data_IF_366669189482
#
_entry.id   IF_366669189482
#
_cell.length_a   1.000
_cell.length_b   1.000
_cell.length_c   1.000
_cell.angle_alpha   90.00
_cell.angle_beta   90.00
_cell.angle_gamma   90.00
#
_symmetry.space_group_name_H-M   'P 1'
#
loop_
_entity.id
_entity.type
_entity.pdbx_description
1 polymer ?
#
# COMPACT_ATOMS: atom_id res chain seq x y z
N UNK A 1 -14.69 16.37 -6.01
CA UNK A 1 -14.33 15.25 -6.97
C UNK A 1 -13.08 14.58 -7.18
N UNK A 2 -13.62 13.14 -7.61
CA UNK A 2 -11.91 12.03 -7.73
C UNK A 2 -11.38 12.88 -8.28
N UNK A 3 -9.86 12.12 -8.31
CA UNK A 3 -9.12 12.61 -9.19
C UNK A 3 -9.48 11.55 -10.36
N UNK A 4 -9.13 12.96 -11.83
CA UNK A 4 -9.54 11.95 -13.30
C UNK A 4 -8.59 10.89 -12.95
N UNK A 5 -9.14 9.91 -13.72
CA UNK A 5 -8.19 8.11 -14.09
C UNK A 5 -8.65 7.64 -15.46
N UNK A 6 -7.46 6.90 -15.86
CA UNK A 6 -7.82 6.07 -17.14
C UNK A 6 -7.24 4.86 -17.06
N UNK A 7 -7.83 3.54 -17.85
CA UNK A 7 -7.37 2.70 -17.78
C UNK A 7 -6.26 2.50 -19.01
N UNK A 8 -5.40 1.51 -17.89
CA UNK A 8 -4.30 0.83 -19.04
C UNK A 8 -3.95 -0.15 -18.85
N UNK A 9 -3.16 -0.86 -19.92
CA UNK A 9 -2.20 -2.12 -19.95
C UNK A 9 -0.77 -2.20 -19.73
N UNK A 10 -0.62 -2.58 -18.73
CA UNK A 10 0.67 -2.77 -18.68
C UNK A 10 1.82 -4.04 -19.05
N UNK A 11 1.87 -3.89 -20.56
CA UNK A 11 2.32 -4.97 -21.67
C UNK A 11 3.85 -5.53 -20.94
N UNK A 12 4.53 -4.96 -20.40
CA UNK A 12 5.86 -5.12 -20.40
C UNK A 12 6.81 -5.69 -18.90
N UNK A 13 5.46 -6.04 -18.22
CA UNK A 13 5.88 -6.40 -16.63
C UNK A 13 6.15 -8.10 -16.45
N UNK A 14 7.49 -8.17 -15.77
CA UNK A 14 8.53 -9.21 -15.85
C UNK A 14 7.41 -10.25 -15.38
N UNK A 15 6.38 -10.52 -15.09
CA UNK A 15 5.12 -11.49 -14.46
C UNK A 15 4.10 -11.81 -15.60
N UNK A 16 4.32 -11.11 -16.62
CA UNK A 16 2.99 -11.02 -17.87
C UNK A 16 2.43 -9.54 -17.64
N UNK A 17 1.58 -8.92 -18.93
CA UNK A 17 0.84 -8.18 -18.68
C UNK A 17 -0.27 -8.01 -17.65
N UNK A 18 -0.74 -6.99 -17.50
CA UNK A 18 -1.14 -6.37 -16.01
C UNK A 18 -2.19 -5.12 -16.54
N UNK A 19 -3.66 -5.02 -15.92
CA UNK A 19 -4.25 -4.21 -16.19
C UNK A 19 -3.56 -3.28 -14.76
N UNK A 20 -4.20 -1.91 -15.40
CA UNK A 20 -4.32 -0.84 -14.10
C UNK A 20 -4.72 0.33 -14.23
N UNK A 21 -5.26 0.76 -13.30
CA UNK A 21 -5.99 2.45 -13.68
C UNK A 21 -5.25 3.75 -13.01
N UNK A 22 -4.54 4.62 -13.99
CA UNK A 22 -3.82 5.21 -13.37
C UNK A 22 -4.37 7.18 -13.08
N UNK A 23 -4.11 6.91 -11.70
CA UNK A 23 -5.22 8.24 -10.97
C UNK A 23 -4.01 9.15 -11.73
N UNK A 24 -4.54 10.53 -11.92
CA UNK A 24 -3.50 11.77 -11.87
C UNK A 24 -4.33 12.89 -11.69
N UNK A 25 -4.14 13.71 -10.59
CA UNK A 25 -4.26 15.07 -9.85
C UNK A 25 -4.22 15.60 -10.46
N UNK A 26 -5.06 16.65 -10.36
CA UNK A 26 -4.97 18.34 -11.07
C UNK A 26 -3.60 19.04 -10.68
N UNK A 27 -3.39 19.74 -12.03
CA UNK A 27 -2.27 20.82 -11.31
C UNK A 27 -0.67 19.88 -11.25
N UNK A 28 -0.50 17.85 -12.04
CA UNK A 28 0.70 17.86 -11.96
C UNK A 28 2.36 18.84 -12.01
N UNK A 29 2.97 18.49 -10.96
CA UNK A 29 4.28 19.04 -11.26
C UNK A 29 5.28 18.64 -12.14
N UNK A 30 5.98 19.24 -13.29
CA UNK A 30 7.02 18.32 -13.98
C UNK A 30 7.74 17.38 -13.50
N UNK A 31 7.72 16.90 -12.40
CA UNK A 31 8.44 15.72 -11.60
C UNK A 31 7.76 15.16 -10.38
N UNK A 32 6.02 15.04 -10.68
CA UNK A 32 5.40 14.39 -10.02
C UNK A 32 5.91 12.84 -9.30
N UNK A 33 5.80 13.10 -8.38
CA UNK A 33 6.32 11.17 -7.75
C UNK A 33 5.23 10.60 -8.25
N UNK A 34 5.39 8.68 -8.43
CA UNK A 34 5.00 7.92 -9.15
C UNK A 34 4.70 7.02 -7.82
N UNK A 35 3.68 6.27 -7.70
CA UNK A 35 3.12 5.76 -6.86
C UNK A 35 2.37 4.47 -7.28
N UNK A 36 3.24 3.15 -7.21
CA UNK A 36 2.45 1.87 -7.08
C UNK A 36 1.14 1.58 -6.02
N UNK A 37 0.28 2.15 -6.51
CA UNK A 37 -1.18 1.44 -4.96
C UNK A 37 -0.89 -0.07 -5.06
N UNK A 38 -1.48 -0.49 -4.04
CA UNK A 38 -2.12 -1.79 -4.21
C UNK A 38 -3.17 -1.61 -2.98
N UNK A 39 -4.17 -2.17 -3.84
CA UNK A 39 -5.35 -2.39 -2.89
C UNK A 39 -5.27 -2.96 -1.77
N UNK A 40 -6.40 -2.79 -0.67
CA UNK A 40 -6.72 -3.88 0.08
C UNK A 40 -7.66 -4.65 0.21
N UNK A 41 -8.29 -5.39 0.91
CA UNK A 41 -9.96 -6.58 0.57
C UNK A 41 -9.43 -7.37 0.98
N UNK A 42 -9.13 -7.97 2.36
CA UNK A 42 -8.65 -9.06 2.78
C UNK A 42 -7.72 -10.35 2.25
N UNK A 43 -7.29 -9.82 1.37
CA UNK A 43 -6.31 -10.44 0.57
C UNK A 43 -7.67 -11.70 -0.33
N UNK A 44 -8.75 -11.33 -0.67
CA UNK A 44 -9.48 -12.04 -0.91
C UNK A 44 -10.38 -11.40 -2.49
N UNK A 45 -10.33 -9.76 -2.41
CA UNK A 45 -10.73 -9.29 -3.67
C UNK A 45 -10.17 -8.98 -4.41
N UNK A 46 -10.90 -9.38 -5.60
CA UNK A 46 -9.77 -9.43 -6.77
C UNK A 46 -10.40 -8.40 -8.16
N UNK A 47 -11.62 -7.83 -7.36
CA UNK A 47 -12.40 -6.78 -8.41
C UNK A 47 -11.20 -5.53 -8.67
N UNK A 48 -11.17 -5.42 -9.88
CA UNK A 48 -10.13 -4.18 -10.46
C UNK A 48 -11.33 -3.16 -11.56
N UNK A 49 -12.19 -3.24 -10.51
CA UNK A 49 -13.53 -2.23 -10.75
C UNK A 49 -13.62 -0.95 -9.78
N UNK A 50 -13.63 -0.75 -8.88
CA UNK A 50 -13.90 -0.19 -7.55
C UNK A 50 -13.40 0.79 -7.33
N UNK A 51 -14.15 1.84 -7.24
CA UNK A 51 -13.77 3.12 -6.80
C UNK A 51 -12.87 2.77 -5.61
N UNK A 52 -11.43 3.69 -6.05
CA UNK A 52 -9.95 3.79 -4.92
C UNK A 52 -9.96 4.85 -3.90
N UNK A 53 -10.92 5.04 -3.25
CA UNK A 53 -10.79 6.67 -2.25
C UNK A 53 -9.18 6.81 -1.88
N UNK A 54 -8.29 5.80 -1.67
CA UNK A 54 -7.16 5.75 -1.04
C UNK A 54 -5.82 6.71 -2.50
N UNK A 55 -6.12 5.90 -3.44
CA UNK A 55 -5.41 6.16 -4.77
C UNK A 55 -5.83 7.48 -5.36
N UNK A 56 -7.22 8.03 -5.31
CA UNK A 56 -7.83 9.32 -5.68
C UNK A 56 -7.17 10.27 -4.39
N UNK A 57 -7.13 9.84 -2.99
CA UNK A 57 -6.15 11.17 -2.44
C UNK A 57 -4.91 11.18 -2.32
N UNK A 58 -4.05 10.24 -2.69
CA UNK A 58 -2.85 10.47 -3.25
C UNK A 58 -2.79 10.81 -4.71
N UNK A 59 -2.99 11.02 -5.10
CA UNK A 59 -3.24 11.64 -6.62
C UNK A 59 -3.74 13.07 -6.41
N UNK A 60 -5.23 13.40 -5.83
CA UNK A 60 -5.02 14.76 -4.97
C UNK A 60 -3.69 15.38 -4.44
N UNK A 61 -2.90 14.44 -3.77
CA UNK A 61 -1.60 15.08 -2.87
C UNK A 61 -0.82 15.10 -4.37
N UNK A 62 -0.82 15.25 -5.43
CA UNK A 62 -0.17 15.56 -6.86
C UNK A 62 0.65 14.66 -6.99
N UNK A 63 0.43 12.97 -6.84
CA UNK A 63 1.22 11.95 -6.96
C UNK A 63 0.48 11.48 -8.94
N UNK A 64 1.32 10.80 -9.39
CA UNK A 64 0.44 9.48 -10.48
C UNK A 64 0.31 8.20 -9.60
N UNK A 65 -0.63 7.92 -9.84
CA UNK A 65 -0.91 6.89 -8.69
C UNK A 65 -1.57 5.40 -9.87
N UNK A 66 -0.52 4.49 -10.27
CA UNK A 66 -0.60 3.88 -10.52
C UNK A 66 -1.61 2.40 -9.80
N UNK A 67 -2.61 2.22 -9.62
CA UNK A 67 -3.38 1.36 -8.88
C UNK A 67 -3.35 -0.10 -10.20
N UNK A 68 -2.91 -1.08 -9.50
CA UNK A 68 -2.65 -2.17 -10.56
C UNK A 68 -3.05 -3.57 -10.06
N UNK A 69 -3.93 -3.91 -10.95
CA UNK A 69 -4.51 -5.56 -10.88
C UNK A 69 -3.39 -6.64 -10.63
N UNK A 70 -2.79 -6.31 -8.78
CA UNK A 70 -2.18 -7.63 -8.63
C UNK A 70 -2.51 -8.77 -8.17
N UNK A 71 -3.50 -9.08 -8.07
CA UNK A 71 -4.50 -10.07 -7.70
C UNK A 71 -5.20 -10.31 -8.70
N UNK A 72 -5.32 -11.93 -8.66
CA UNK A 72 -6.54 -12.49 -9.46
C UNK A 72 -7.51 -14.00 -8.40
N UNK A 73 -8.35 -14.64 -9.21
CA UNK A 73 -8.55 -15.90 -8.68
C UNK A 73 -7.83 -16.62 -8.58
N UNK A 74 -6.96 -17.13 -9.29
CA UNK A 74 -5.82 -18.08 -9.20
C UNK A 74 -4.32 -17.66 -9.17
N UNK A 75 -4.31 -16.41 -8.42
CA UNK A 75 -2.97 -15.38 -8.28
C UNK A 75 -3.06 -15.00 -6.56
N UNK A 76 -4.40 -15.40 -5.61
CA UNK A 76 -4.25 -14.48 -4.62
C UNK A 76 -3.14 -14.97 -3.21
N UNK A 77 -2.49 -16.02 -3.72
CA UNK A 77 -1.55 -16.44 -2.41
C UNK A 77 0.05 -15.53 -2.66
N UNK A 78 0.94 -16.19 -1.48
CA UNK A 78 1.92 -15.74 -1.40
C UNK A 78 2.54 -17.34 -1.79
N UNK A 79 3.88 -16.98 -2.88
CA UNK A 79 4.33 -15.83 -3.29
C UNK A 79 3.74 -14.87 -4.81
N UNK A 80 3.04 -15.70 -4.89
CA UNK A 80 2.21 -15.19 -6.30
C UNK A 80 2.10 -13.57 -6.36
N UNK A 81 1.41 -13.21 -5.25
CA UNK A 81 0.57 -11.72 -5.55
C UNK A 81 2.06 -10.84 -5.11
N UNK A 82 2.99 -11.46 -4.30
CA UNK A 82 3.65 -10.30 -4.08
C UNK A 82 4.67 -10.43 -5.64
N UNK A 83 5.24 -11.81 -5.95
CA UNK A 83 5.92 -11.36 -7.35
C UNK A 83 5.49 -10.54 -8.09
N UNK A 84 4.08 -10.51 -8.72
CA UNK A 84 3.15 -9.92 -9.40
C UNK A 84 3.57 -8.37 -9.19
N UNK A 85 3.28 -8.16 -7.92
CA UNK A 85 3.23 -6.67 -7.05
C UNK A 85 4.89 -5.89 -7.59
N UNK A 86 5.70 -6.96 -7.00
CA UNK A 86 7.14 -6.77 -7.26
C UNK A 86 7.56 -6.91 -8.72
N UNK A 87 6.95 -7.12 -9.61
CA UNK A 87 7.18 -6.94 -11.10
C UNK A 87 6.87 -5.61 -11.83
N UNK A 88 5.58 -5.43 -11.12
CA UNK A 88 4.99 -4.07 -11.21
C UNK A 88 5.43 -3.12 -10.97
N UNK A 89 6.51 -3.31 -9.72
CA UNK A 89 7.08 -2.21 -9.39
C UNK A 89 8.54 -1.79 -10.17
N UNK A 90 9.45 -3.14 -10.53
CA UNK A 90 10.22 -3.27 -11.52
C UNK A 90 10.06 -2.87 -12.47
N UNK A 91 8.72 -3.10 -13.42
CA UNK A 91 8.47 -1.96 -14.47
C UNK A 91 8.22 -0.64 -14.32
N UNK A 92 7.86 -0.26 -13.13
CA UNK A 92 7.50 1.11 -12.78
C UNK A 92 8.70 1.94 -12.35
N UNK A 93 10.02 1.28 -12.20
CA UNK A 93 11.62 1.90 -11.86
C UNK A 93 12.19 1.61 -13.48
N UNK A 94 11.84 1.73 -14.56
CA UNK A 94 11.98 2.03 -15.41
C UNK A 94 12.10 3.06 -16.07
N UNK A 95 13.05 4.33 -16.11
CA UNK A 95 12.55 5.64 -16.58
C UNK A 95 11.51 5.58 -17.66
N UNK A 96 11.69 4.66 -18.95
CA UNK A 96 11.23 4.96 -20.07
C UNK A 96 9.34 4.68 -19.84
N UNK A 97 8.98 3.57 -18.80
CA UNK A 97 7.90 3.52 -18.28
C UNK A 97 7.43 4.45 -17.76
N UNK A 98 7.73 5.28 -16.67
CA UNK A 98 7.62 6.06 -15.64
C UNK A 98 7.30 7.32 -16.50
N UNK A 99 8.07 7.97 -17.98
CA UNK A 99 7.84 8.77 -18.84
C UNK A 99 6.59 8.60 -19.56
N UNK A 100 6.34 7.03 -19.86
CA UNK A 100 5.17 6.65 -20.44
C UNK A 100 4.15 7.08 -19.60
N UNK A 101 4.09 7.05 -18.42
CA UNK A 101 2.43 7.32 -17.68
C UNK A 101 2.48 8.57 -17.09
N UNK A 102 3.64 9.62 -17.72
CA UNK A 102 3.45 10.99 -17.46
C UNK A 102 4.17 11.25 -16.65
N UNK A 103 5.17 10.90 -16.01
CA UNK A 103 6.19 11.03 -14.76
C UNK A 103 7.63 11.65 -15.59
N UNK A 104 8.24 12.07 -14.98
CA UNK A 104 9.65 12.86 -15.25
C UNK A 104 10.35 11.52 -14.84
N UNK A 105 11.91 11.57 -15.66
CA UNK A 105 13.28 11.14 -15.33
C UNK A 105 13.84 11.19 -13.38
N UNK A 106 13.38 12.07 -13.16
CA UNK A 106 13.77 12.99 -11.69
C UNK A 106 12.55 12.27 -10.84
N UNK A 107 11.19 11.73 -10.93
CA UNK A 107 10.33 11.31 -10.46
C UNK A 107 10.65 10.44 -9.44
N UNK A 108 9.99 10.91 -7.92
CA UNK A 108 10.53 9.42 -6.92
C UNK A 108 9.42 8.59 -7.17
N UNK A 109 9.80 6.97 -7.09
CA UNK A 109 8.70 6.15 -6.99
C UNK A 109 8.15 5.58 -5.62
N UNK A 110 7.67 5.47 -5.34
CA UNK A 110 6.71 4.92 -3.96
C UNK A 110 5.50 3.83 -4.21
N UNK A 111 5.94 2.78 -3.55
CA UNK A 111 5.15 1.78 -2.82
C UNK A 111 3.56 2.25 -1.93
N UNK A 112 2.80 2.19 -2.26
CA UNK A 112 1.45 2.38 -1.31
C UNK A 112 0.39 1.55 -1.00
N UNK A 113 -0.04 1.13 0.06
CA UNK A 113 -1.51 -0.20 0.22
C UNK A 113 -1.70 0.46 1.03
N UNK A 114 -3.02 0.21 1.53
CA UNK A 114 -3.99 -0.41 2.52
C UNK A 114 -4.55 -1.64 2.84
N UNK A 115 -4.39 -2.07 4.51
CA UNK A 115 -4.99 -3.36 4.57
C UNK A 115 -4.08 -4.50 4.19
N UNK A 116 -5.02 -5.23 3.49
CA UNK A 116 -3.77 -6.60 3.22
C UNK A 116 -2.86 -6.15 1.75
N UNK A 117 -3.45 -4.90 1.08
CA UNK A 117 -2.39 -4.37 0.21
C UNK A 117 -0.91 -3.69 0.82
N UNK A 118 -1.66 -2.96 1.97
CA UNK A 118 -0.40 -2.44 2.83
C UNK A 118 0.75 -3.49 3.42
N UNK A 119 -0.06 -4.86 3.78
CA UNK A 119 1.10 -6.18 3.35
C UNK A 119 1.78 -6.49 2.14
N UNK A 120 0.85 -6.04 1.33
CA UNK A 120 2.03 -6.67 0.01
C UNK A 120 2.86 -5.45 0.18
N UNK A 121 2.03 -4.39 -0.03
CA UNK A 121 3.53 -2.77 -0.11
C UNK A 121 4.46 -3.14 0.65
N UNK A 122 4.60 -3.68 2.26
CA UNK A 122 5.63 -3.77 3.06
C UNK A 122 6.32 -4.96 2.56
N UNK A 123 5.84 -6.28 1.60
CA UNK A 123 6.91 -7.22 1.18
C UNK A 123 7.53 -6.98 0.12
N UNK A 124 6.80 -6.06 -0.43
CA UNK A 124 7.55 -5.39 -2.03
C UNK A 124 8.57 -4.32 -1.65
N UNK A 125 8.20 -3.70 -0.70
CA UNK A 125 9.73 -3.03 -0.08
C UNK A 125 10.83 -3.61 0.59
N UNK A 126 10.65 -4.77 1.59
CA UNK A 126 11.48 -5.77 1.84
C UNK A 126 12.17 -6.34 0.36
N UNK A 127 11.19 -7.12 -0.46
CA UNK A 127 11.83 -7.76 -1.77
C UNK A 127 12.68 -6.10 -2.19
N UNK A 128 12.20 -5.03 -2.54
CA UNK A 128 12.86 -4.19 -3.60
C UNK A 128 14.50 -3.78 -2.84
N UNK A 129 14.67 -3.92 -1.15
CA UNK A 129 15.89 -3.52 -0.48
C UNK A 129 16.36 -5.08 -0.78
N UNK A 130 16.54 -5.97 -0.76
CA UNK A 130 16.93 -6.90 -1.33
C UNK A 130 17.51 -7.12 -2.76
N UNK A 131 16.92 -6.56 -3.48
CA UNK A 131 16.72 -7.43 -5.30
C UNK A 131 16.82 -6.28 -6.26
N UNK A 132 16.52 -4.70 -6.21
CA UNK A 132 16.76 -3.55 -6.28
C UNK A 132 16.99 -2.35 -5.36
N UNK A 133 18.60 -2.57 -4.73
CA UNK A 133 18.26 -1.58 -3.64
C UNK A 133 18.61 -0.22 -4.54
N UNK A 134 17.80 0.90 -4.12
CA UNK A 134 17.95 2.17 -4.44
C UNK A 134 16.95 2.60 -5.29
N UNK A 135 16.09 1.71 -5.09
CA UNK A 135 15.08 1.87 -7.05
C UNK A 135 13.60 2.34 -6.30
N UNK A 136 13.29 2.30 -4.89
CA UNK A 136 12.42 2.43 -4.29
C UNK A 136 12.78 4.06 -3.62
N UNK A 137 12.15 4.72 -3.48
CA UNK A 137 12.33 6.29 -2.85
C UNK A 137 11.35 6.53 -1.64
N UNK A 138 10.23 5.64 -1.47
CA UNK A 138 9.27 5.26 0.11
C UNK A 138 8.51 4.34 -0.21
N UNK A 139 8.07 4.45 1.03
CA UNK A 139 6.75 3.05 1.50
C UNK A 139 5.89 4.19 1.60
N UNK A 140 4.50 3.61 1.83
CA UNK A 140 3.28 4.24 1.95
C UNK A 140 2.37 3.14 2.71
N UNK A 141 1.97 3.02 3.79
CA UNK A 141 1.55 1.83 4.89
C UNK A 141 0.13 2.37 5.19
N UNK A 142 -1.20 1.95 4.77
CA UNK A 142 -2.14 2.81 5.39
C UNK A 142 -2.99 1.81 5.78
N UNK A 143 -2.72 1.42 7.14
CA UNK A 143 -3.39 0.62 8.17
C UNK A 143 -3.01 -0.78 7.82
N UNK A 144 -1.55 -1.29 7.79
CA UNK A 144 -1.49 -2.49 6.77
C UNK A 144 -1.68 -3.29 7.78
N UNK A 145 -2.15 -4.69 7.07
CA UNK A 145 -2.40 -5.85 8.17
C UNK A 145 -1.94 -6.65 8.05
N UNK A 146 -0.35 -6.66 9.27
CA UNK A 146 0.66 -7.15 9.04
C UNK A 146 0.77 -8.19 10.23
N UNK A 147 -0.13 -8.76 10.80
CA UNK A 147 -0.18 -10.02 12.21
C UNK A 147 -1.12 -11.00 11.50
N UNK A 148 -0.40 -12.01 11.40
CA UNK A 148 -1.38 -13.31 10.44
C UNK A 148 -2.15 -14.12 11.85
N UNK A 149 -1.36 -13.56 12.98
CA UNK A 149 -1.75 -13.88 14.42
C UNK A 149 -3.16 -13.15 14.92
N UNK A 150 -3.66 -11.41 14.40
CA UNK A 150 -4.27 -11.17 15.39
C UNK A 150 -4.49 -10.61 16.33
N UNK A 151 -3.24 -10.79 17.20
CA UNK A 151 -3.26 -10.61 17.94
C UNK A 151 -3.01 -9.24 19.33
N UNK A 152 -3.20 -8.14 18.66
CA UNK A 152 -3.07 -6.93 19.08
C UNK A 152 -4.26 -6.62 19.79
N UNK A 153 -4.23 -5.22 20.54
CA UNK A 153 -5.43 -5.02 21.60
C UNK A 153 -6.43 -4.49 20.14
N UNK A 154 -5.97 -3.56 19.55
CA UNK A 154 -6.88 -2.89 18.36
C UNK A 154 -7.87 -3.75 17.76
N UNK A 155 -6.97 -5.14 17.37
CA UNK A 155 -7.74 -6.24 16.74
C UNK A 155 -9.29 -6.69 17.41
N UNK A 156 -9.12 -6.53 18.47
CA UNK A 156 -10.29 -7.27 19.76
C UNK A 156 -11.67 -6.44 19.01
N UNK A 157 -11.61 -5.61 18.68
CA UNK A 157 -12.50 -3.71 17.95
C UNK A 157 -12.71 -5.03 16.63
N UNK A 158 -11.94 -5.33 15.78
CA UNK A 158 -12.31 -6.12 14.38
C UNK A 158 -13.49 -7.08 14.87
N UNK A 159 -14.12 -7.48 15.41
CA UNK A 159 -15.57 -8.67 15.43
C UNK A 159 -16.46 -7.08 15.54
N UNK A 160 -16.40 -6.13 16.21
CA UNK A 160 -17.63 -5.11 15.99
C UNK A 160 -18.19 -4.56 14.40
N UNK A 161 -16.36 -4.56 13.83
CA UNK A 161 -16.67 -4.02 12.62
C UNK A 161 -17.32 -5.02 11.38
N UNK A 162 -17.00 -6.34 11.62
CA UNK A 162 -17.76 -7.66 11.56
C UNK A 162 -15.91 -7.78 10.39
N UNK A 163 -14.88 -7.42 10.46
CA UNK A 163 -13.65 -8.15 9.56
C UNK A 163 -13.56 -8.90 10.02
N UNK A 164 -13.47 -9.26 11.47
CA UNK A 164 -12.35 -10.59 12.05
C UNK A 164 -12.29 -11.88 11.29
N UNK A 165 -13.53 -12.70 10.55
CA UNK A 165 -13.60 -13.28 9.89
C UNK A 165 -13.35 -13.44 8.16
N UNK A 166 -13.18 -12.39 7.89
CA UNK A 166 -13.22 -11.99 6.71
C UNK A 166 -11.25 -11.78 6.48
N UNK A 167 -10.75 -11.21 7.33
CA UNK A 167 -9.34 -11.43 7.60
C UNK A 167 -8.52 -12.85 7.85
N UNK A 168 -9.51 -13.72 8.89
CA UNK A 168 -8.81 -14.67 9.43
C UNK A 168 -9.09 -15.74 7.93
N UNK A 169 -9.63 -15.69 6.98
CA UNK A 169 -10.20 -16.25 5.97
C UNK A 169 -9.26 -16.21 4.90
N UNK A 170 -9.14 -14.74 4.42
CA UNK A 170 -8.05 -13.84 3.98
C UNK A 170 -6.57 -14.53 4.24
N UNK A 171 -5.85 -14.34 5.24
CA UNK A 171 -4.67 -14.64 5.68
C UNK A 171 -4.36 -16.36 5.48
N UNK A 172 -5.62 -16.92 5.64
CA UNK A 172 -5.71 -18.82 5.57
C UNK A 172 -5.44 -18.97 3.97
N UNK A 173 -6.08 -17.77 3.14
CA UNK A 173 -5.72 -18.41 1.58
C UNK A 173 -4.55 -17.46 1.38
N UNK A 174 -3.96 -16.26 1.92
CA UNK A 174 -2.51 -15.36 0.93
C UNK A 174 -1.73 -16.98 1.77
N UNK A 175 -1.49 -17.15 2.93
CA UNK A 175 -0.22 -18.00 3.04
C UNK A 175 -0.59 -19.17 2.77
N UNK A 176 -1.87 -20.04 2.97
CA UNK A 176 -1.65 -21.14 1.92
C UNK A 176 -1.45 -22.34 3.46
N UNK A 177 -0.99 -23.71 2.89
CA UNK A 177 -0.81 -24.62 4.04
C UNK A 177 0.24 -24.69 4.14
N UNK A 178 1.32 -23.57 3.68
CA UNK A 178 2.85 -24.31 3.72
C UNK A 178 3.82 -23.40 4.46
N UNK A 179 3.03 -22.96 5.53
CA UNK A 179 3.49 -22.11 6.58
C UNK A 179 4.46 -20.60 6.12
N UNK A 180 3.62 -19.96 5.26
CA UNK A 180 4.01 -18.47 4.88
C UNK A 180 4.48 -17.72 6.12
N UNK A 181 3.71 -17.87 7.23
CA UNK A 181 4.09 -16.83 8.41
C UNK A 181 5.42 -16.85 8.60
N UNK A 182 6.52 -17.61 8.30
CA UNK A 182 7.49 -17.13 8.68
C UNK A 182 8.60 -16.66 7.97
N UNK A 183 7.93 -16.17 6.43
CA UNK A 183 8.21 -15.73 5.22
C UNK A 183 8.38 -14.13 5.70
N UNK A 184 9.43 -13.45 5.48
CA UNK A 184 9.96 -11.64 6.22
C UNK A 184 8.87 -11.25 4.76
N UNK A 185 8.36 -11.75 3.60
CA UNK A 185 8.53 -11.03 2.68
C UNK A 185 6.83 -11.06 2.92
N UNK A 186 5.91 -12.11 3.00
CA UNK A 186 4.54 -12.64 3.58
C UNK A 186 3.74 -12.24 4.78
N UNK A 187 5.00 -12.11 5.79
CA UNK A 187 4.61 -11.38 7.08
C UNK A 187 5.31 -10.41 7.61
N UNK A 188 5.29 -9.26 7.21
CA UNK A 188 6.39 -7.94 7.40
C UNK A 188 6.65 -8.02 8.38
N UNK A 189 5.76 -7.67 9.33
CA UNK A 189 5.40 -7.83 11.09
C UNK A 189 7.13 -8.89 11.77
N UNK A 190 6.93 -10.04 10.92
CA UNK A 190 8.27 -11.08 11.57
C UNK A 190 9.54 -10.86 10.95
N UNK A 191 9.42 -10.18 10.22
CA UNK A 191 11.03 -10.17 9.73
C UNK A 191 11.84 -9.08 10.63
N UNK A 192 12.77 -9.92 11.25
CA UNK A 192 14.35 -9.40 11.64
C UNK A 192 14.91 -8.41 11.48
N UNK A 193 15.19 -7.99 10.09
CA UNK A 193 16.16 -7.34 9.58
C UNK A 193 15.44 -5.91 8.76
N UNK A 194 14.80 -5.17 9.49
CA UNK A 194 14.14 -4.13 9.40
C UNK A 194 15.18 -2.99 8.26
N UNK A 195 16.55 -2.80 8.83
CA UNK A 195 17.26 -1.26 8.14
C UNK A 195 17.85 -1.50 6.81
N UNK A 196 17.79 -0.86 6.44
CA UNK A 196 18.17 0.01 4.63
C UNK A 196 16.86 -0.12 4.12
N UNK A 197 15.89 -0.61 4.57
CA UNK A 197 14.38 -0.35 3.47
C UNK A 197 14.15 1.95 3.04
N UNK A 198 13.90 1.75 2.32
CA UNK A 198 13.34 3.21 2.02
C UNK A 198 12.20 3.78 3.04
N UNK A 199 12.59 5.15 3.44
CA UNK A 199 11.65 5.97 4.05
C UNK A 199 9.92 5.46 4.03
N UNK A 200 9.61 5.34 5.12
CA UNK A 200 8.12 5.17 5.40
C UNK A 200 7.24 5.69 5.61
N UNK A 201 5.87 6.20 5.71
CA UNK A 201 4.79 7.08 5.98
C UNK A 201 4.00 6.32 6.08
N UNK A 202 3.51 6.05 7.54
CA UNK A 202 2.83 4.94 8.12
C UNK A 202 1.83 5.76 8.80
N UNK A 203 0.12 5.28 8.29
CA UNK A 203 -1.10 5.80 8.78
C UNK A 203 -1.78 4.60 9.12
N UNK A 204 -2.69 5.62 10.45
CA UNK A 204 -4.15 4.40 11.18
C UNK A 204 -4.59 5.69 11.62
N UNK A 205 -5.59 5.02 12.10
CA UNK A 205 -6.60 6.06 13.29
C UNK A 205 -6.77 5.31 14.61
N UNK A 206 -7.40 5.97 15.56
CA UNK A 206 -7.18 5.75 16.90
C UNK A 206 -8.79 4.67 17.24
N UNK A 207 -9.45 4.17 16.31
CA UNK A 207 -10.48 3.48 16.28
C UNK A 207 -10.20 2.78 15.07
N UNK A 208 -9.29 2.34 14.85
CA UNK A 208 -9.26 1.71 13.43
C UNK A 208 -8.23 0.01 14.03
N UNK A 209 -8.78 -0.75 13.95
CA UNK A 209 -8.33 -2.14 14.69
C UNK A 209 -7.12 -2.79 14.28
N UNK A 210 -6.73 -2.36 13.13
CA UNK A 210 -5.19 -2.44 12.75
C UNK A 210 -3.98 -1.31 13.33
N UNK A 211 -4.51 -0.63 14.23
CA UNK A 211 -3.98 0.13 14.66
C UNK A 211 -2.44 -0.36 15.42
N UNK A 212 -2.62 -0.98 16.26
CA UNK A 212 -1.45 -1.66 17.09
C UNK A 212 -0.15 -2.00 16.10
N UNK A 213 -0.71 -3.00 15.49
CA UNK A 213 0.13 -3.86 14.97
C UNK A 213 0.88 -2.59 13.67
N UNK A 214 0.63 -1.49 13.23
CA UNK A 214 0.50 -0.35 12.56
C UNK A 214 1.36 0.47 13.04
N UNK A 215 1.06 0.51 14.29
CA UNK A 215 1.97 1.51 15.30
C UNK A 215 3.71 0.95 15.32
N UNK A 216 3.29 -0.38 15.64
CA UNK A 216 4.50 -1.41 16.17
C UNK A 216 5.18 -1.26 15.02
N UNK A 217 4.87 -1.97 14.07
CA UNK A 217 5.54 -1.83 12.51
C UNK A 217 6.42 -0.48 12.41
N UNK A 218 5.80 0.43 12.61
CA UNK A 218 6.25 1.83 12.47
C UNK A 218 7.65 1.94 13.33
N UNK A 219 7.07 1.62 14.54
CA UNK A 219 7.95 1.66 16.10
C UNK A 219 9.46 0.91 15.03
N UNK A 220 9.40 -0.53 15.38
CA UNK A 220 10.24 -1.20 14.37
C UNK A 220 11.12 -0.57 13.51
N UNK A 221 10.43 0.07 12.55
CA UNK A 221 11.38 0.79 11.55
C UNK A 221 12.37 1.55 11.55
N UNK A 222 11.57 2.27 12.95
CA UNK A 222 12.61 3.58 13.68
C UNK A 222 13.67 3.15 14.17
N UNK A 223 13.46 2.24 14.86
CA UNK A 223 14.57 0.78 15.69
C UNK A 223 15.55 0.68 15.05
N UNK A 224 15.23 0.35 13.47
CA UNK A 224 16.39 -0.26 12.46
C UNK A 224 16.55 0.87 11.66
N UNK A 225 16.58 2.27 11.72
CA UNK A 225 17.03 3.34 11.66
C UNK A 225 16.50 3.81 10.07
N UNK A 226 15.61 3.32 10.09
CA UNK A 226 14.52 4.07 8.54
C UNK A 226 14.37 4.95 9.06
N UNK A 227 14.08 6.23 8.30
CA UNK A 227 13.10 7.54 8.32
C UNK A 227 11.71 7.16 8.05
N UNK A 228 10.84 7.28 9.48
CA UNK A 228 9.51 6.91 9.71
C UNK A 228 8.68 7.91 9.96
N UNK A 229 7.80 8.35 9.31
CA UNK A 229 6.48 9.34 9.49
C UNK A 229 5.52 8.96 10.00
N UNK A 230 5.41 8.65 11.45
CA UNK A 230 3.70 8.17 11.80
C UNK A 230 3.03 9.00 12.28
N UNK A 231 1.74 8.87 11.94
CA UNK A 231 0.52 9.36 12.14
C UNK A 231 -0.67 8.26 12.46
N UNK A 232 -1.37 8.93 13.73
CA UNK A 232 -2.50 8.35 14.01
C UNK A 232 -3.53 9.28 13.72
N UNK A 233 -4.74 8.97 13.00
CA UNK A 233 -5.80 10.45 12.36
C UNK A 233 -6.90 10.11 14.05
N UNK A 234 -7.68 10.63 14.31
CA UNK A 234 -8.45 10.35 15.83
C UNK A 234 -9.51 10.39 15.71
N UNK A 235 -10.25 9.19 16.28
CA UNK A 235 -11.56 8.87 16.21
C UNK A 235 -13.02 9.34 15.55
N UNK A 236 -13.21 9.05 14.78
CA UNK A 236 -14.47 9.26 13.95
C UNK A 236 -14.67 9.69 12.31
N UNK A 237 -13.10 10.01 12.12
CA UNK A 237 -13.25 10.30 11.12
C UNK A 237 -13.48 9.65 9.47
N UNK A 238 -14.39 8.48 9.80
CA UNK A 238 -15.04 7.71 9.27
C UNK A 238 -14.05 6.52 8.83
N UNK A 239 -12.66 5.93 9.25
CA UNK A 239 -11.72 5.70 8.74
C UNK A 239 -11.77 3.93 8.76
N UNK A 240 -12.46 3.45 9.67
CA UNK A 240 -13.16 1.88 9.45
C UNK A 240 -14.32 1.43 7.75
N UNK A 241 -14.38 2.80 7.24
CA UNK A 241 -15.11 2.54 5.86
C UNK A 241 -14.13 2.22 5.08
N UNK A 242 -12.94 1.83 4.88
CA UNK A 242 -11.97 1.96 4.45
C UNK A 242 -12.53 0.25 4.11
N UNK A 243 -12.50 -0.49 4.72
CA UNK A 243 -12.57 -2.12 5.11
C UNK A 243 -13.71 -2.89 4.40
N UNK A 244 -15.27 -1.32 4.08
CA UNK A 244 -16.15 -2.39 3.74
C UNK A 244 -17.51 -1.34 3.09
N UNK A 245 -17.15 0.40 3.27
CA UNK A 245 -18.40 0.94 3.38
C UNK A 245 -17.97 1.60 1.97
N UNK A 246 -19.13 1.53 0.77
CA UNK A 246 -19.26 3.07 0.00
C UNK A 246 -20.17 3.97 0.71
N UNK A 247 -18.93 4.65 1.33
CA UNK A 247 -19.39 6.37 1.75
C UNK A 247 -19.84 7.07 0.61
N UNK A 248 -20.61 7.46 0.65
CA UNK A 248 -21.22 8.68 -0.35
C UNK A 248 -20.68 9.67 -0.58
N UNK A 249 -20.31 10.29 1.05
CA UNK A 249 -19.78 11.32 1.05
C UNK A 249 -18.42 11.24 1.76
N UNK A 250 -17.39 11.91 1.45
CA UNK A 250 -15.58 12.70 1.18
C UNK A 250 -15.62 12.41 2.91
N UNK A 251 -14.95 11.05 3.40
CA UNK A 251 -14.91 11.03 4.31
C UNK A 251 -13.51 12.12 5.01
N UNK A 252 -13.39 12.16 6.39
CA UNK A 252 -12.46 13.49 6.66
C UNK A 252 -11.19 12.93 6.60
N UNK A 253 -10.86 11.34 6.90
CA UNK A 253 -9.70 10.73 6.47
C UNK A 253 -9.09 10.93 5.11
N UNK A 254 -9.50 11.09 4.26
CA UNK A 254 -9.07 11.11 2.58
C UNK A 254 -8.05 12.59 3.03
N UNK A 255 -9.03 13.94 3.04
CA UNK A 255 -8.17 14.79 3.04
C UNK A 255 -6.54 14.99 4.36
N UNK A 256 -6.52 14.01 5.46
CA UNK A 256 -5.68 13.75 6.59
C UNK A 256 -4.83 12.97 5.64
N UNK A 257 -4.98 12.07 4.67
CA UNK A 257 -4.11 10.76 3.62
C UNK A 257 -3.57 11.63 2.84
N UNK A 258 -4.09 12.71 1.99
CA UNK A 258 -3.15 13.78 0.99
C UNK A 258 -2.27 14.71 1.29
N UNK A 259 -2.91 15.36 3.00
CA UNK A 259 -2.00 16.00 3.71
C UNK A 259 -0.23 15.31 4.21
N UNK A 260 -0.86 14.43 4.42
CA UNK A 260 0.35 13.45 5.48
C UNK A 260 1.38 13.14 3.93
N UNK A 261 0.78 12.78 3.13
CA UNK A 261 1.47 12.07 2.09
C UNK A 261 2.20 13.08 1.50
N UNK A 262 1.58 14.33 0.77
CA UNK A 262 2.29 15.37 0.68
C UNK A 262 3.69 15.86 1.42
N UNK A 263 3.16 16.39 2.88
CA UNK A 263 4.49 16.44 3.50
C UNK A 263 5.28 15.38 3.64
N UNK A 264 4.97 14.28 3.48
CA UNK A 264 6.40 12.97 3.58
C UNK A 264 6.81 12.88 2.41
N UNK A 265 6.29 13.51 0.68
CA UNK A 265 7.49 13.63 -0.09
C UNK A 265 7.70 14.30 0.08
N UNK A 266 7.57 15.75 0.54
CA UNK A 266 8.58 16.92 0.39
C UNK A 266 9.94 16.57 1.19
N UNK A 267 9.47 15.42 2.63
CA UNK A 267 10.59 15.05 3.62
C UNK A 267 11.79 14.19 2.80
N UNK A 268 11.20 13.47 1.98
CA UNK A 268 12.15 12.20 1.39
C UNK A 268 12.83 13.00 -0.31
N UNK A 269 12.33 14.50 -0.43
CA UNK A 269 12.99 15.53 -1.49
C UNK A 269 13.89 15.96 -1.07
N UNK A 270 14.14 16.13 0.67
CA UNK A 270 14.61 17.07 1.23
C UNK A 270 16.45 16.47 1.71
#
# INVERSE_FOLDING_TARGET
MSAPWKDVMLENVPTGPVAARVYNGEGLKKAAPIVLYLHGGAFLDTEHAADRPVAASLADAGAIVVAADYSSDNHNAFPQVLECAYGILAYLSNKRNMLALGGAKKSLLFVAGEESGGNVAAGVALKARDQMPGSLDGQVLISPLLDPFMGSKSFLRAEESGMRERWTEGWNRYLGFLGGVCHPYAAPRYCSRLSGLAPALVLTAEDDPLRDESMEYGSRLKAAGVRVRQQVLPAGTGWPTLYGGHSKDKASWQQDVCCCFKGFVEEVQA
#
